data_IF_345096569130
#
_entry.id   IF_345096569130
#
_cell.length_a   1.000
_cell.length_b   1.000
_cell.length_c   1.000
_cell.angle_alpha   90.00
_cell.angle_beta   90.00
_cell.angle_gamma   90.00
#
_symmetry.space_group_name_H-M   'P 1'
#
loop_
_entity.id
_entity.type
_entity.pdbx_description
1 polymer ?
#
# COMPACT_ATOMS: atom_id res chain seq x y z
N UNK A 1 5.32 -0.37 3.53
CA UNK A 1 4.79 -1.57 2.28
C UNK A 1 4.75 -2.45 3.57
N UNK A 2 3.78 -3.08 3.03
CA UNK A 2 3.08 -4.21 3.62
C UNK A 2 2.36 -5.37 2.62
N UNK A 3 2.50 -6.30 2.38
CA UNK A 3 1.83 -7.44 1.76
C UNK A 3 1.02 -7.86 2.67
N UNK A 4 -0.15 -8.38 2.08
CA UNK A 4 -0.92 -8.81 2.62
C UNK A 4 -2.22 -9.97 2.19
N UNK A 5 -1.15 -10.28 1.33
CA UNK A 5 -1.50 -11.30 0.29
C UNK A 5 -1.38 -11.49 -1.22
N UNK A 6 -0.58 -10.31 -1.46
CA UNK A 6 -0.16 -10.07 -3.01
C UNK A 6 0.62 -11.17 -3.79
N UNK A 7 0.34 -11.53 -4.99
CA UNK A 7 1.16 -12.13 -5.76
C UNK A 7 2.79 -11.77 -6.28
N UNK A 8 2.75 -10.56 -5.37
CA UNK A 8 4.38 -10.14 -5.79
C UNK A 8 4.63 -9.21 -6.62
N UNK A 9 3.14 -9.08 -7.85
CA UNK A 9 3.64 -8.04 -9.10
C UNK A 9 4.00 -6.68 -8.70
N UNK A 10 2.93 -6.02 -7.78
CA UNK A 10 2.78 -4.92 -7.01
C UNK A 10 3.99 -4.60 -6.58
N UNK A 11 4.63 -5.89 -6.13
CA UNK A 11 5.94 -5.09 -4.51
C UNK A 11 7.67 -4.96 -5.85
N UNK A 12 7.27 -6.16 -7.01
CA UNK A 12 8.17 -5.72 -7.98
C UNK A 12 8.56 -4.16 -8.62
N UNK A 13 7.15 -3.73 -8.85
CA UNK A 13 6.54 -2.34 -9.07
C UNK A 13 7.34 -1.38 -8.54
N UNK A 14 6.80 -1.56 -7.09
CA UNK A 14 7.33 -0.42 -6.02
C UNK A 14 8.65 -0.68 -6.08
N UNK A 15 9.19 -1.40 -5.91
CA UNK A 15 11.01 -2.12 -6.03
C UNK A 15 11.39 -1.18 -6.93
N UNK A 16 10.57 -0.84 -8.63
CA UNK A 16 11.28 -0.23 -9.03
C UNK A 16 11.14 1.56 -9.25
N UNK A 17 10.95 2.02 -8.33
CA UNK A 17 10.29 3.61 -7.35
C UNK A 17 11.70 3.62 -6.85
N UNK A 18 12.47 3.36 -6.42
CA UNK A 18 13.98 3.17 -6.09
C UNK A 18 15.33 3.71 -7.08
N UNK A 19 14.54 2.80 -8.51
CA UNK A 19 15.53 3.05 -9.37
C UNK A 19 15.55 4.48 -10.31
N UNK A 20 17.35 4.73 -10.52
CA UNK A 20 17.15 5.98 -10.89
C UNK A 20 16.17 6.28 -11.64
N UNK A 21 15.65 5.75 -12.70
CA UNK A 21 14.54 6.36 -13.70
C UNK A 21 13.25 7.10 -13.10
N UNK A 22 12.54 6.26 -12.04
CA UNK A 22 11.69 7.22 -10.94
C UNK A 22 12.03 8.04 -9.66
N UNK A 23 13.37 7.31 -9.33
CA UNK A 23 13.88 8.02 -7.92
C UNK A 23 13.15 8.79 -7.16
N UNK A 24 12.40 7.85 -6.72
CA UNK A 24 11.10 8.27 -5.60
C UNK A 24 12.09 9.09 -4.35
N UNK A 25 13.85 9.06 -4.00
CA UNK A 25 14.12 9.70 -2.64
C UNK A 25 14.19 11.29 -3.06
N UNK A 26 14.02 11.58 -3.86
CA UNK A 26 14.06 12.76 -4.56
C UNK A 26 12.81 13.73 -4.19
N UNK A 27 11.45 13.18 -4.08
CA UNK A 27 10.44 13.45 -3.80
C UNK A 27 10.04 13.35 -2.35
N UNK A 28 11.04 12.92 -1.61
CA UNK A 28 11.44 12.87 -0.19
C UNK A 28 10.61 11.83 0.50
N UNK A 29 10.61 10.95 -0.71
CA UNK A 29 10.07 9.12 -0.09
C UNK A 29 10.93 8.23 0.07
N UNK A 30 10.64 7.99 1.45
CA UNK A 30 11.62 6.81 2.20
C UNK A 30 11.01 5.39 2.35
N UNK A 31 11.89 4.50 2.10
CA UNK A 31 10.87 2.89 2.89
C UNK A 31 11.57 2.89 3.98
N UNK A 32 10.77 2.34 5.17
CA UNK A 32 11.51 1.86 6.58
C UNK A 32 10.71 0.49 7.07
N UNK A 33 11.53 0.56 7.67
CA UNK A 33 12.00 -1.21 8.18
C UNK A 33 10.42 -1.33 8.85
N UNK A 34 9.96 -0.12 9.78
CA UNK A 34 8.98 0.11 10.82
C UNK A 34 8.07 0.61 10.91
N UNK A 35 6.71 0.39 11.13
CA UNK A 35 5.58 1.07 10.57
C UNK A 35 5.42 2.43 12.18
N UNK A 36 6.47 2.33 13.08
CA UNK A 36 6.35 3.30 14.02
C UNK A 36 7.42 4.58 13.16
N UNK A 37 8.05 4.55 12.52
CA UNK A 37 8.64 5.44 11.48
C UNK A 37 8.29 6.05 10.62
N UNK A 38 7.04 5.03 10.19
CA UNK A 38 5.96 5.39 8.97
C UNK A 38 4.70 6.76 9.14
N UNK A 39 4.85 7.04 7.97
CA UNK A 39 3.51 8.45 7.87
C UNK A 39 2.17 7.60 6.63
N UNK A 40 2.85 6.99 5.75
CA UNK A 40 2.17 6.14 4.95
C UNK A 40 2.41 5.01 4.82
N UNK A 41 1.44 3.78 4.88
CA UNK A 41 1.12 2.34 4.48
C UNK A 41 1.32 2.47 2.72
N UNK A 42 1.83 1.44 2.08
CA UNK A 42 1.56 1.04 1.03
C UNK A 42 0.72 -0.56 1.50
N UNK A 43 -0.14 -0.71 0.78
CA UNK A 43 -0.53 -2.18 0.96
C UNK A 43 -0.92 -2.90 -0.27
N UNK A 44 -0.51 -3.67 -0.54
CA UNK A 44 -0.85 -4.58 -1.40
C UNK A 44 -1.44 -6.02 -1.44
N UNK A 45 -2.17 -6.46 -2.54
CA UNK A 45 -2.58 -7.34 -2.22
C UNK A 45 -4.14 -7.70 -1.76
N UNK A 46 -4.93 -8.52 -1.87
CA UNK A 46 -6.11 -8.95 -1.09
C UNK A 46 -5.69 -9.27 0.13
N UNK A 47 -6.59 -9.07 1.51
CA UNK A 47 -6.10 -9.09 2.86
C UNK A 47 -6.47 -10.57 3.18
N UNK A 48 -5.64 -11.62 3.16
CA UNK A 48 -5.65 -12.86 3.53
C UNK A 48 -5.86 -13.44 4.86
N UNK A 49 -6.41 -14.47 5.47
CA UNK A 49 -6.72 -14.54 7.04
C UNK A 49 -5.31 -14.68 7.72
N UNK A 50 -4.07 -15.21 7.19
CA UNK A 50 -2.72 -15.15 8.04
C UNK A 50 -2.58 -13.43 8.04
N UNK A 51 -2.79 -12.64 7.32
CA UNK A 51 -2.35 -11.22 7.49
C UNK A 51 -3.46 -10.13 8.27
N UNK A 52 -4.79 -10.43 8.46
CA UNK A 52 -5.29 -9.61 8.54
C UNK A 52 -5.03 -9.28 10.66
N UNK A 53 -4.53 -9.42 10.79
CA UNK A 53 -4.34 -9.31 12.11
C UNK A 53 -2.71 -8.57 12.38
N UNK A 54 -1.94 -9.25 11.56
CA UNK A 54 -0.63 -8.41 11.02
C UNK A 54 -1.18 -7.40 10.77
N UNK A 55 -1.69 -6.88 9.76
CA UNK A 55 -1.98 -5.28 9.30
C UNK A 55 -2.33 -4.67 10.08
N UNK A 56 -3.75 -5.27 11.10
CA UNK A 56 -4.46 -4.26 11.93
C UNK A 56 -3.12 -3.54 12.93
N UNK A 57 -2.60 -4.46 12.87
CA UNK A 57 -1.46 -4.71 14.31
C UNK A 57 -0.40 -3.07 13.78
N UNK A 58 -0.44 -3.36 12.51
CA UNK A 58 0.86 -2.16 11.86
C UNK A 58 0.36 -1.12 11.41
N UNK A 59 -1.06 -0.91 11.22
CA UNK A 59 -1.88 0.38 11.06
C UNK A 59 -1.27 1.09 12.47
N UNK A 60 -2.10 0.22 13.44
CA UNK A 60 -2.31 0.75 15.05
C UNK A 60 -0.87 1.34 15.12
N UNK A 61 0.15 0.43 14.91
CA UNK A 61 1.32 1.08 15.40
C UNK A 61 1.90 2.02 14.45
N UNK A 62 1.89 2.69 13.40
CA UNK A 62 1.79 4.03 12.37
C UNK A 62 1.06 5.15 13.08
N UNK A 63 1.99 6.52 13.62
CA UNK A 63 1.59 7.23 14.58
C UNK A 63 1.20 8.24 13.61
N UNK A 64 0.20 8.86 13.93
CA UNK A 64 -0.27 10.04 13.60
C UNK A 64 -0.05 10.86 13.39
N UNK A 65 0.04 11.89 12.12
CA UNK A 65 -1.52 11.89 10.95
C UNK A 65 -0.38 10.21 10.50
N UNK A 66 -1.25 9.42 9.79
CA UNK A 66 -0.85 8.53 8.96
C UNK A 66 -2.18 8.38 7.59
N UNK A 67 -1.73 7.85 6.53
CA UNK A 67 -2.14 7.69 5.43
C UNK A 67 -2.16 5.94 4.72
N UNK A 68 -3.08 5.76 4.52
CA UNK A 68 -2.88 4.67 3.74
C UNK A 68 -2.94 4.54 2.25
N UNK A 69 -2.27 3.67 1.33
CA UNK A 69 -2.88 3.54 -0.24
C UNK A 69 -2.89 2.24 -0.44
N UNK A 70 -3.91 2.26 -1.14
CA UNK A 70 -4.03 0.48 -1.64
C UNK A 70 -3.57 0.19 -3.37
N UNK A 71 -2.44 -0.56 -3.10
CA UNK A 71 -1.83 -0.55 -4.42
C UNK A 71 -2.49 -1.65 -5.02
N UNK A 72 -2.60 -1.45 -6.57
CA UNK A 72 -3.40 -2.77 -7.36
C UNK A 72 -4.36 -2.91 -7.41
N UNK A 73 -5.16 -3.63 -8.28
CA UNK A 73 -6.55 -3.93 -8.06
C UNK A 73 -7.03 -5.23 -7.52
N UNK A 74 -6.27 -5.77 -6.53
CA UNK A 74 -6.02 -7.11 -5.87
C UNK A 74 -6.65 -6.38 -3.90
N UNK A 75 -5.79 -5.44 -4.29
CA UNK A 75 -6.05 -4.46 -3.12
C UNK A 75 -7.23 -3.39 -2.73
N UNK A 76 -7.63 -3.12 -3.89
CA UNK A 76 -9.18 -2.76 -4.01
C UNK A 76 -10.38 -3.39 -4.08
N UNK A 77 -10.40 -4.84 -4.90
CA UNK A 77 -11.25 -5.67 -5.36
C UNK A 77 -10.71 -7.21 -5.46
N UNK A 78 -9.63 -7.50 -4.67
CA UNK A 78 -9.39 -8.96 -4.56
C UNK A 78 -8.84 -9.27 -6.28
N UNK A 79 -9.19 -8.42 -6.96
CA UNK A 79 -8.86 -9.25 -7.88
C UNK A 79 -9.17 -10.46 -8.80
N UNK A 80 -8.27 -11.21 -8.76
CA UNK A 80 -8.04 -12.93 -9.55
C UNK A 80 -8.20 -14.07 -8.40
N UNK A 81 -8.15 -13.24 -6.92
CA UNK A 81 -8.08 -13.96 -5.80
C UNK A 81 -9.48 -13.72 -5.19
N UNK A 82 -10.41 -13.63 -5.80
CA UNK A 82 -11.56 -13.11 -5.42
C UNK A 82 -12.73 -14.48 -5.08
N UNK A 83 -13.00 -13.92 -4.31
CA UNK A 83 -13.69 -15.74 -3.32
C UNK A 83 -12.57 -16.79 -3.20
N UNK A 84 -11.63 -16.11 -2.98
CA UNK A 84 -11.03 -17.17 -2.42
C UNK A 84 -11.35 -17.81 -1.00
N UNK A 85 -10.73 -18.92 0.01
CA UNK A 85 -11.07 -19.01 1.03
C UNK A 85 -10.22 -18.66 2.04
N UNK A 86 -9.32 -18.50 1.75
CA UNK A 86 -8.02 -17.98 2.75
C UNK A 86 -7.88 -16.27 2.25
N UNK A 87 -8.90 -15.79 1.18
CA UNK A 87 -9.23 -14.21 1.70
C UNK A 87 -10.08 -13.50 2.28
N UNK A 88 -9.90 -12.67 3.08
CA UNK A 88 -10.96 -11.70 3.85
C UNK A 88 -11.78 -10.95 3.24
N UNK A 89 -10.67 -10.08 2.14
CA UNK A 89 -11.30 -9.19 1.12
C UNK A 89 -10.61 -8.29 0.95
N UNK A 90 -10.89 -7.13 0.76
CA UNK A 90 -10.13 -6.29 0.24
C UNK A 90 -9.41 -4.87 1.66
N UNK A 91 -8.65 -4.20 1.19
CA UNK A 91 -7.82 -3.79 2.26
C UNK A 91 -9.03 -2.67 2.89
N UNK A 92 -9.48 -1.72 2.25
CA UNK A 92 -10.91 -1.04 2.68
C UNK A 92 -11.82 -1.75 3.64
N UNK A 93 -11.46 -3.04 3.90
CA UNK A 93 -12.45 -3.64 4.44
C UNK A 93 -11.76 -4.50 6.28
N UNK A 94 -10.71 -3.91 5.92
CA UNK A 94 -9.82 -4.39 7.43
C UNK A 94 -9.74 -2.93 8.07
N UNK A 95 -8.78 -2.23 6.60
CA UNK A 95 -8.57 -0.86 7.30
C UNK A 95 -8.63 0.48 6.68
N UNK A 96 -8.51 1.60 7.17
CA UNK A 96 -9.12 2.81 6.43
C UNK A 96 -8.27 3.02 5.18
N UNK A 97 -9.12 3.11 3.92
CA UNK A 97 -7.64 3.48 2.67
C UNK A 97 -8.07 4.61 2.16
N UNK A 98 -6.92 5.63 2.42
CA UNK A 98 -7.12 6.90 1.65
C UNK A 98 -6.87 7.34 -0.04
N UNK A 99 -6.08 6.27 -0.70
CA UNK A 99 -6.00 6.33 -2.11
C UNK A 99 -6.06 5.20 -2.73
N UNK A 100 -6.19 4.47 -3.63
CA UNK A 100 -6.32 3.36 -4.44
C UNK A 100 -5.38 3.43 -5.56
N UNK A 101 -4.52 3.09 -5.89
CA UNK A 101 -3.92 3.13 -7.28
C UNK A 101 -4.39 1.45 -8.21
N UNK A 102 -4.75 1.65 -9.01
CA UNK A 102 -5.54 0.64 -9.95
C UNK A 102 -4.53 -0.03 -10.71
N UNK A 103 -4.51 -1.63 -10.98
CA UNK A 103 -3.32 -1.77 -12.05
C UNK A 103 -2.75 -2.82 -11.78
N UNK A 104 -2.86 -3.76 -12.36
CA UNK A 104 -2.62 -5.68 -12.19
C UNK A 104 -1.33 -6.19 -13.01
N UNK A 105 0.08 -5.38 -12.58
CA UNK A 105 0.34 -4.53 -11.29
C UNK A 105 0.12 -2.82 -11.90
N UNK A 106 0.08 -1.61 -11.17
CA UNK A 106 0.33 -0.52 -11.90
C UNK A 106 1.82 -0.25 -11.88
N UNK A 107 1.94 0.55 -13.20
CA UNK A 107 3.68 1.23 -13.34
C UNK A 107 3.68 1.63 -12.58
N UNK A 108 5.51 1.99 -12.04
CA UNK A 108 5.73 2.84 -10.98
C UNK A 108 5.39 4.42 -10.94
N UNK A 109 5.41 4.86 -12.09
CA UNK A 109 4.53 6.01 -12.49
C UNK A 109 3.29 6.68 -11.42
N UNK A 110 2.46 5.60 -11.97
CA UNK A 110 0.93 5.64 -10.90
C UNK A 110 1.03 5.35 -9.81
N UNK A 111 1.66 4.67 -9.20
CA UNK A 111 2.33 4.39 -7.61
C UNK A 111 2.74 6.15 -6.96
N UNK A 112 3.82 6.40 -7.61
CA UNK A 112 4.08 7.47 -7.20
C UNK A 112 3.40 8.67 -6.89
N UNK A 113 2.21 8.66 -8.43
CA UNK A 113 1.33 9.94 -8.50
C UNK A 113 0.65 9.79 -7.39
N UNK A 114 0.07 7.83 -6.90
CA UNK A 114 -0.86 7.87 -5.75
C UNK A 114 0.21 7.88 -4.62
N UNK A 115 0.89 8.19 -4.11
CA UNK A 115 1.60 8.73 -3.06
C UNK A 115 1.84 10.39 -3.06
N UNK A 116 1.67 10.80 -3.97
CA UNK A 116 2.14 11.96 -3.87
C UNK A 116 0.65 12.86 -3.53
N UNK A 117 -0.27 12.31 -4.54
CA UNK A 117 -1.82 12.24 -4.02
C UNK A 117 -2.39 12.17 -2.56
N UNK A 118 -1.88 11.23 -1.59
CA UNK A 118 -2.08 10.73 -0.52
C UNK A 118 -1.32 12.22 0.29
N UNK A 119 -0.09 12.65 -0.23
CA UNK A 119 0.54 13.21 0.56
C UNK A 119 -0.07 14.65 0.77
N UNK A 120 -1.11 15.35 -0.42
CA UNK A 120 -1.54 16.26 -0.27
C UNK A 120 -3.01 16.39 0.50
N UNK A 121 -3.57 14.90 0.59
CA UNK A 121 -4.71 15.04 1.95
C UNK A 121 -4.21 15.15 3.29
N UNK A 122 -3.08 15.27 4.04
CA UNK A 122 -2.02 15.09 4.93
C UNK A 122 -2.71 16.91 5.66
N UNK A 123 -3.08 17.13 6.93
CA UNK A 123 -2.87 18.11 7.40
C UNK A 123 -2.27 18.97 7.02
N UNK A 124 -1.45 20.16 6.77
CA UNK A 124 -0.72 21.02 6.74
C UNK A 124 -0.52 21.67 7.96
N UNK A 125 0.59 21.51 8.74
CA UNK A 125 1.24 21.80 9.83
C UNK A 125 1.79 23.53 10.17
#
# INVERSE_FOLDING_TARGET
EVDAGSCNGCEIEIGGLTSPVYDSERFGIHFVASPRHADLLLVTGPVTRNMEIPLLKTYEATPHPKLVVAVGDCAQTCGVFRGGYAVVGSVDQVIPVDVFVPGCPPEPAAILRGILAALDRLPRR
#
